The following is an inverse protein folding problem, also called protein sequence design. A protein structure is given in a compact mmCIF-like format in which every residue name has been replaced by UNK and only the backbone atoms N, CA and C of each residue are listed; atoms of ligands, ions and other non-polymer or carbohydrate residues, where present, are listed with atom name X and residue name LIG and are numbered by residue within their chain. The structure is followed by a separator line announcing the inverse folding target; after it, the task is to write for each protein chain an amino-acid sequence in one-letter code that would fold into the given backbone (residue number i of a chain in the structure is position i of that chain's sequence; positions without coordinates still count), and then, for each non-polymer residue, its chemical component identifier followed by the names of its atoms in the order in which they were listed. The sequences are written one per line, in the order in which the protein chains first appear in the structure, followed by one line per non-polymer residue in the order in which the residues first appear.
data_IF_572552142446
#
_entry.id   IF_572552142446
#
_cell.length_a   1.000
_cell.length_b   1.000
_cell.length_c   1.000
_cell.angle_alpha   90.00
_cell.angle_beta   90.00
_cell.angle_gamma   90.00
#
_symmetry.space_group_name_H-M   'P 1'
#
loop_
_entity.id
_entity.type
_entity.pdbx_description
1 polymer ?
#
# COMPACT_ATOMS: atom_id res chain seq x y z
N UNK A 1 -18.86 -10.25 2.13
CA UNK A 1 -18.79 -8.99 1.80
C UNK A 1 -17.19 -8.45 2.81
N UNK A 2 -16.31 -8.35 2.47
CA UNK A 2 -14.95 -7.68 3.22
C UNK A 2 -15.38 -5.91 3.12
N UNK A 3 -15.95 -5.79 4.22
CA UNK A 3 -15.65 -3.97 4.33
C UNK A 3 -14.45 -3.79 5.26
N UNK A 4 -13.77 -2.96 4.35
CA UNK A 4 -12.52 -2.28 4.84
C UNK A 4 -12.40 -0.92 5.48
N UNK A 5 -12.22 -1.14 6.99
CA UNK A 5 -12.36 0.16 7.88
C UNK A 5 -11.01 1.06 8.25
N UNK A 6 -11.20 2.05 8.56
CA UNK A 6 -9.91 2.75 8.90
C UNK A 6 -9.91 2.56 10.07
N UNK A 7 -7.73 2.46 10.38
CA UNK A 7 -7.57 1.79 11.53
C UNK A 7 -6.53 2.73 11.79
N UNK A 8 -6.62 3.49 13.22
CA UNK A 8 -5.67 5.02 13.70
C UNK A 8 -3.87 3.56 13.95
N UNK A 9 -3.92 2.82 14.35
CA UNK A 9 -3.06 2.50 14.35
C UNK A 9 -1.96 2.12 13.43
N UNK A 10 -2.09 1.72 11.99
CA UNK A 10 -1.93 1.66 10.64
C UNK A 10 -1.63 2.96 10.38
N UNK A 11 -2.51 4.19 10.29
CA UNK A 11 -1.96 5.59 9.76
C UNK A 11 -1.33 5.83 11.04
N UNK A 12 -0.92 5.96 12.01
CA UNK A 12 0.19 6.05 12.58
C UNK A 12 1.33 6.20 12.58
N UNK A 13 1.98 3.98 11.69
CA UNK A 13 2.67 3.95 11.09
C UNK A 13 2.99 4.04 10.21
N UNK A 14 2.14 4.27 9.26
CA UNK A 14 2.26 4.82 7.72
C UNK A 14 3.07 6.19 7.64
N UNK A 15 2.45 7.06 8.69
CA UNK A 15 2.59 8.34 9.03
C UNK A 15 4.57 8.52 9.64
N UNK A 16 4.68 7.62 10.19
CA UNK A 16 5.70 7.61 10.69
C UNK A 16 6.41 7.18 9.78
N UNK A 17 6.34 6.27 9.03
CA UNK A 17 7.73 5.54 7.50
C UNK A 17 7.59 6.81 6.41
N UNK A 18 6.20 7.27 6.19
CA UNK A 18 6.28 8.81 5.11
C UNK A 18 7.49 9.33 5.54
N UNK A 19 7.26 9.96 6.86
CA UNK A 19 8.00 11.21 7.41
C UNK A 19 9.83 10.90 6.61
N UNK A 20 10.09 9.78 6.45
CA UNK A 20 11.40 9.62 6.16
C UNK A 20 11.62 9.91 4.82
N UNK A 21 10.80 10.43 3.83
CA UNK A 21 11.06 10.40 2.26
C UNK A 21 11.90 9.16 1.59
N UNK A 22 11.01 7.98 1.89
CA UNK A 22 12.19 7.26 1.41
C UNK A 22 11.13 6.44 0.66
N UNK A 23 11.64 5.94 -0.65
CA UNK A 23 10.61 4.92 -1.82
C UNK A 23 10.53 3.84 -1.80
N UNK A 24 10.98 3.15 -0.22
CA UNK A 24 11.15 1.71 0.19
C UNK A 24 9.85 1.40 1.02
N UNK A 25 9.93 -0.14 1.00
CA UNK A 25 8.52 -0.67 2.21
C UNK A 25 9.55 -0.32 3.32
N UNK A 26 8.65 -0.50 4.35
CA UNK A 26 9.22 -0.91 5.64
C UNK A 26 9.62 -1.76 6.02
N UNK A 27 10.49 -2.06 7.28
CA UNK A 27 11.71 -3.07 6.64
C UNK A 27 10.95 -4.46 8.27
N UNK A 28 10.20 -3.54 9.02
CA UNK A 28 9.47 -3.81 10.07
C UNK A 28 7.59 -4.06 9.79
N UNK A 29 7.42 -4.58 8.56
CA UNK A 29 5.89 -4.95 8.49
C UNK A 29 5.63 -6.30 8.90
N UNK A 30 6.44 -7.27 8.47
CA UNK A 30 6.21 -8.56 9.12
C UNK A 30 6.65 -8.91 10.31
N UNK A 31 7.37 -7.66 11.48
CA UNK A 31 7.84 -7.75 12.90
C UNK A 31 6.67 -8.00 13.43
N UNK A 32 6.29 -8.60 13.98
CA UNK A 32 5.01 -8.42 15.16
C UNK A 32 5.36 -7.44 16.38
N UNK A 33 4.03 -5.99 16.62
CA UNK A 33 4.07 -5.57 17.62
C UNK A 33 5.03 -4.41 16.81
N UNK A 34 5.22 -4.13 15.89
CA UNK A 34 6.30 -3.05 15.58
C UNK A 34 6.20 -2.06 14.67
N UNK A 35 4.50 -2.67 13.68
CA UNK A 35 3.71 -1.83 12.79
C UNK A 35 2.46 -1.68 13.01
N UNK A 36 2.38 -2.46 14.02
CA UNK A 36 0.86 -2.57 14.50
C UNK A 36 0.73 -4.01 15.71
N UNK A 37 -0.24 -3.19 16.99
CA UNK A 37 -0.14 -3.78 18.14
C UNK A 37 -0.94 -5.40 18.12
N UNK A 38 -1.87 -5.53 16.75
CA UNK A 38 -2.33 -6.91 16.77
C UNK A 38 -2.00 -7.36 15.51
N UNK A 39 -1.48 -6.52 14.86
CA UNK A 39 -1.13 -7.69 13.30
C UNK A 39 -0.27 -8.30 13.28
N UNK A 40 0.15 -9.30 13.23
CA UNK A 40 1.81 -10.39 13.16
C UNK A 40 2.34 -9.40 11.80
N UNK A 41 1.54 -9.05 10.71
CA UNK A 41 2.37 -8.59 9.79
C UNK A 41 1.16 -7.49 9.33
N UNK A 42 1.61 -6.49 8.55
CA UNK A 42 0.77 -5.11 7.38
C UNK A 42 1.00 -5.25 6.31
N UNK A 43 0.34 -5.40 5.47
CA UNK A 43 0.60 -5.12 3.78
C UNK A 43 1.05 -3.33 4.07
N UNK A 44 1.49 -2.65 2.70
CA UNK A 44 1.95 -1.72 2.11
C UNK A 44 1.77 -1.02 0.87
N UNK A 45 1.28 -0.31 0.61
CA UNK A 45 1.31 0.60 -0.88
C UNK A 45 1.76 2.00 -0.84
N UNK A 46 3.07 2.31 -1.49
CA UNK A 46 3.98 3.94 -1.34
C UNK A 46 3.08 4.28 -3.25
N UNK A 47 3.27 5.46 -2.64
CA UNK A 47 2.82 6.70 -3.93
C UNK A 47 3.56 7.53 -3.65
N UNK A 48 4.43 8.00 -4.77
CA UNK A 48 5.18 9.54 -4.53
C UNK A 48 4.93 10.18 -6.03
N UNK A 49 5.14 11.28 -5.88
CA UNK A 49 5.03 12.42 -7.32
C UNK A 49 4.98 13.92 -6.65
N UNK A 50 4.66 14.69 -7.66
CA UNK A 50 4.62 15.81 -7.10
C UNK A 50 3.49 16.28 -6.75
N UNK A 51 3.38 17.27 -5.22
CA UNK A 51 2.48 17.83 -4.82
C UNK A 51 1.22 18.45 -5.76
N UNK A 52 1.61 18.94 -7.17
CA UNK A 52 0.38 19.42 -7.90
C UNK A 52 -0.20 18.29 -8.24
N UNK A 53 0.46 16.54 -8.76
CA UNK A 53 -0.73 16.23 -9.10
C UNK A 53 -1.62 14.97 -7.23
N UNK A 54 -1.06 15.02 -6.14
CA UNK A 54 -0.96 14.23 -5.31
C UNK A 54 -3.20 15.03 -4.96
N UNK A 55 -3.42 13.21 -5.29
CA UNK A 55 -4.77 13.54 -4.46
C UNK A 55 -4.77 11.71 -3.67
N UNK A 56 -5.78 11.32 -2.44
CA UNK A 56 -5.94 10.19 -2.19
C UNK A 56 -6.56 9.53 -3.42
N UNK A 57 -7.24 9.95 -3.96
CA UNK A 57 -8.14 9.68 -4.77
C UNK A 57 -7.17 9.20 -6.16
N UNK A 58 -5.99 9.90 -6.94
CA UNK A 58 -5.35 10.04 -7.62
C UNK A 58 -4.16 8.53 -7.22
N UNK A 59 -3.62 9.03 -5.93
CA UNK A 59 -3.19 7.26 -5.49
C UNK A 59 -3.41 6.17 -5.49
N UNK A 60 -4.90 5.82 -4.79
CA UNK A 60 -5.14 4.46 -5.06
C UNK A 60 -6.03 4.59 -6.27
N UNK A 61 -6.11 5.17 -7.43
CA UNK A 61 -6.65 4.95 -8.95
C UNK A 61 -5.11 4.59 -9.64
N UNK A 62 -4.14 5.12 -9.31
CA UNK A 62 -2.68 4.45 -9.44
C UNK A 62 -2.43 3.37 -8.67
N UNK A 63 -2.62 3.05 -7.90
CA UNK A 63 -2.64 1.78 -7.50
C UNK A 63 -3.12 0.48 -7.84
N UNK A 64 -4.63 0.92 -8.44
CA UNK A 64 -5.79 0.25 -9.00
C UNK A 64 -5.02 0.11 -10.36
N UNK A 65 -5.02 0.54 -11.24
CA UNK A 65 -5.00 0.69 -12.33
C UNK A 65 -3.60 -0.22 -13.02
N UNK A 66 -3.41 -0.93 -12.24
CA UNK A 66 -2.09 -1.75 -12.49
C UNK A 66 -3.11 -3.31 -12.78
N UNK A 67 -4.14 -3.21 -12.39
CA UNK A 67 -5.28 -4.11 -13.20
C UNK A 67 -5.13 -4.60 -14.86
N UNK A 68 -4.68 -3.34 -15.52
CA UNK A 68 -4.48 -3.34 -16.76
C UNK A 68 -2.88 -4.51 -17.05
N UNK A 69 -2.39 -4.96 -16.46
CA UNK A 69 -1.23 -5.43 -16.45
C UNK A 69 -1.41 -7.37 -15.96
N UNK A 70 -2.53 -6.96 -15.36
CA UNK A 70 -2.88 -8.35 -14.07
C UNK A 70 -3.66 -9.39 -15.49
N UNK A 71 -3.38 -10.42 -15.48
CA UNK A 71 -4.26 -11.49 -16.15
C UNK A 71 -5.03 -12.19 -14.83
N UNK A 72 -6.34 -12.50 -14.40
CA UNK A 72 -6.79 -13.08 -13.79
C UNK A 72 -6.74 -14.90 -13.77
N UNK A 73 -6.91 -14.95 -15.29
CA UNK A 73 -6.89 -16.42 -15.47
C UNK A 73 -5.52 -16.99 -15.42
N UNK A 74 -4.67 -16.14 -16.08
CA UNK A 74 -2.92 -16.64 -15.71
C UNK A 74 -2.67 -16.29 -14.30
N UNK A 75 -3.58 -15.76 -13.72
CA UNK A 75 -2.91 -15.32 -12.03
C UNK A 75 -1.51 -14.94 -12.07
N UNK A 76 -1.36 -14.04 -13.06
CA UNK A 76 -0.06 -13.60 -14.03
C UNK A 76 -0.14 -11.80 -13.67
N UNK A 77 1.13 -11.27 -13.40
CA UNK A 77 1.18 -10.09 -13.90
C UNK A 77 2.48 -9.68 -15.33
N UNK A 78 2.22 -8.86 -15.77
CA UNK A 78 3.14 -8.53 -17.05
C UNK A 78 4.16 -7.80 -16.61
N UNK A 79 4.07 -6.81 -15.45
CA UNK A 79 5.10 -5.13 -15.10
C UNK A 79 4.62 -5.40 -13.45
N UNK A 80 4.15 -3.97 -13.27
CA UNK A 80 4.01 -4.27 -11.32
C UNK A 80 2.57 -4.22 -11.04
N UNK A 81 2.08 -5.50 -10.10
CA UNK A 81 0.55 -5.55 -9.71
C UNK A 81 0.07 -5.70 -8.61
N UNK A 82 1.63 -5.44 -7.90
CA UNK A 82 1.94 -5.65 -6.09
C UNK A 82 0.74 -4.62 -5.52
N UNK A 83 0.78 -3.51 -6.15
CA UNK A 83 -0.24 -2.42 -5.48
C UNK A 83 -2.00 -2.54 -5.35
N UNK A 84 -2.05 -3.02 -6.81
CA UNK A 84 -3.91 -3.75 -7.16
C UNK A 84 -3.88 -4.29 -6.75
N UNK A 85 -3.20 -6.05 -6.39
CA UNK A 85 -3.65 -7.14 -5.25
C UNK A 85 -3.70 -6.61 -4.20
N UNK A 86 -2.93 -5.78 -3.75
CA UNK A 86 -3.28 -5.27 -2.17
C UNK A 86 -4.78 -4.40 -1.91
N UNK A 87 -5.31 -3.72 -3.52
CA UNK A 87 -6.42 -2.88 -3.31
C UNK A 87 -7.67 -3.42 -2.53
#
# INVERSE_FOLDING_TARGET
FILQTWDPDLAKTAKAWAKRCQFKHNTYLKEPGQTHPRFASVGENIWTGSLSIFSVKEAITSWYNEVKDYSYTANSCRRVCGHYTQV
#
